data_IF_318837243254
#
_entry.id   IF_318837243254
#
_cell.length_a   1.000
_cell.length_b   1.000
_cell.length_c   1.000
_cell.angle_alpha   90.00
_cell.angle_beta   90.00
_cell.angle_gamma   90.00
#
_symmetry.space_group_name_H-M   'P 1'
#
loop_
_entity.id
_entity.type
_entity.pdbx_description
1 polymer ?
#
# COMPACT_ATOMS: atom_id res chain seq x y z
N UNK A 1 1.27 -6.69 -10.41
CA UNK A 1 -0.30 -7.00 -11.60
C UNK A 1 -1.67 -6.69 -10.69
N UNK A 2 -2.63 -5.50 -10.61
CA UNK A 2 -3.16 -4.94 -9.85
C UNK A 2 -3.23 -4.02 -9.19
N UNK A 3 -2.14 -3.87 -8.29
CA UNK A 3 -2.29 -2.20 -7.65
C UNK A 3 -2.51 -2.49 -6.23
N UNK A 4 -2.68 -4.21 -6.13
CA UNK A 4 -3.30 -4.46 -5.03
C UNK A 4 -1.78 -4.98 -3.77
N UNK A 5 -2.53 -4.25 -2.33
CA UNK A 5 -1.11 -4.44 -1.17
C UNK A 5 -2.39 -5.31 -0.16
N UNK A 6 -1.20 -5.86 0.69
CA UNK A 6 -1.69 -6.86 1.74
C UNK A 6 -1.82 -6.23 2.81
N UNK A 7 -2.50 -6.81 3.55
CA UNK A 7 -2.77 -5.66 5.38
C UNK A 7 -0.90 -5.37 5.37
N UNK A 8 -0.82 -3.83 5.55
CA UNK A 8 0.23 -2.98 5.74
C UNK A 8 1.11 -3.39 7.23
N UNK A 9 -0.20 -3.43 8.44
CA UNK A 9 0.11 -3.18 9.70
C UNK A 9 0.99 -4.68 10.37
N UNK A 10 1.36 -5.16 9.68
CA UNK A 10 1.99 -6.39 9.88
C UNK A 10 3.01 -6.78 9.06
N UNK A 11 3.35 -6.04 7.71
CA UNK A 11 4.29 -5.97 6.76
C UNK A 11 5.72 -6.09 7.39
N UNK A 12 6.92 -7.07 7.25
CA UNK A 12 8.14 -7.28 8.17
C UNK A 12 9.41 -7.12 6.71
N UNK A 13 10.20 -6.35 6.88
CA UNK A 13 11.70 -6.55 5.87
C UNK A 13 12.21 -6.62 6.57
N UNK A 14 13.55 -7.26 5.69
CA UNK A 14 14.64 -7.49 5.86
C UNK A 14 15.61 -5.66 5.92
N UNK A 15 16.68 -5.18 6.83
CA UNK A 15 17.10 -4.01 6.58
C UNK A 15 17.83 -4.57 4.98
N UNK A 16 18.49 -5.06 4.61
CA UNK A 16 18.92 -5.79 3.48
C UNK A 16 18.49 -5.00 2.56
N UNK A 17 16.80 -5.06 2.26
CA UNK A 17 16.42 -4.70 1.43
C UNK A 17 15.65 -3.33 1.33
N UNK A 18 15.20 -2.81 2.71
CA UNK A 18 15.65 -1.17 2.85
C UNK A 18 17.18 -0.91 1.94
N UNK A 19 17.58 -1.23 2.40
CA UNK A 19 19.16 -0.83 1.79
C UNK A 19 19.85 -0.46 0.57
N UNK A 20 19.19 -2.05 -0.11
CA UNK A 20 19.04 -1.87 -1.58
C UNK A 20 18.04 -1.36 -2.14
N UNK A 21 16.95 -1.19 -2.01
CA UNK A 21 15.64 -0.96 -2.81
C UNK A 21 15.41 0.71 -2.13
N UNK A 22 15.66 1.39 -1.39
CA UNK A 22 15.14 2.43 -0.74
C UNK A 22 14.27 2.53 0.47
N UNK A 23 14.53 3.06 1.49
CA UNK A 23 13.12 3.16 2.06
C UNK A 23 12.32 3.80 1.98
N UNK A 24 11.17 4.70 2.49
CA UNK A 24 9.98 5.22 2.38
C UNK A 24 9.86 6.76 1.71
N UNK A 25 9.35 7.06 0.58
CA UNK A 25 9.34 8.00 0.11
C UNK A 25 8.16 9.19 0.94
N UNK A 26 9.16 9.86 1.28
CA UNK A 26 8.32 11.04 1.88
C UNK A 26 7.70 11.95 1.30
N UNK A 27 7.91 12.18 0.11
CA UNK A 27 6.88 13.36 -0.98
C UNK A 27 5.50 12.77 -0.66
N UNK A 28 5.37 11.74 -0.26
CA UNK A 28 3.57 11.27 -0.07
C UNK A 28 3.29 11.32 1.33
N UNK A 29 2.25 12.36 1.47
CA UNK A 29 1.93 12.24 2.95
C UNK A 29 1.13 11.13 3.54
N UNK A 30 0.64 10.32 2.98
CA UNK A 30 -0.38 9.31 3.05
C UNK A 30 -0.21 7.99 2.53
N UNK A 31 0.31 8.21 1.44
CA UNK A 31 0.49 6.92 0.90
C UNK A 31 2.08 5.98 1.04
N UNK A 32 2.73 6.80 1.98
CA UNK A 32 3.93 6.38 1.24
C UNK A 32 4.21 4.89 1.58
N UNK A 33 3.63 4.19 2.40
CA UNK A 33 3.35 2.69 2.59
C UNK A 33 3.12 1.86 1.93
N UNK A 34 2.21 2.46 0.59
CA UNK A 34 1.78 2.13 -0.49
C UNK A 34 2.51 1.58 -1.57
N UNK A 35 3.44 2.77 -1.64
CA UNK A 35 4.90 3.03 -2.87
C UNK A 35 5.57 2.20 -2.17
N UNK A 36 5.97 2.21 -0.90
CA UNK A 36 6.73 0.84 -0.41
C UNK A 36 6.38 -0.39 -0.87
N UNK A 37 5.41 -0.94 -1.03
CA UNK A 37 4.62 -2.18 -0.94
C UNK A 37 4.92 -2.28 -2.97
N UNK A 38 4.08 -1.16 -3.47
CA UNK A 38 4.58 -1.23 -4.55
C UNK A 38 5.96 -1.99 -5.11
N UNK A 39 6.79 -1.36 -4.64
CA UNK A 39 7.70 -1.31 -5.43
C UNK A 39 8.94 -2.28 -4.92
N UNK A 40 8.58 -2.74 -3.69
CA UNK A 40 9.22 -4.11 -2.93
C UNK A 40 8.39 -5.34 -3.20
N UNK A 41 7.00 -5.28 -3.41
CA UNK A 41 6.21 -6.93 -4.19
C UNK A 41 5.85 -6.56 -5.12
N UNK A 42 5.51 -5.76 -5.85
CA UNK A 42 4.93 -5.47 -7.53
C UNK A 42 6.18 -5.58 -8.42
N UNK A 43 7.53 -4.31 -7.67
CA UNK A 43 8.49 -4.14 -9.19
C UNK A 43 9.60 -5.05 -8.94
N UNK A 44 10.01 -5.26 -7.44
CA UNK A 44 10.93 -6.00 -7.03
C UNK A 44 10.77 -7.55 -6.61
N UNK A 45 9.87 -7.74 -6.47
CA UNK A 45 9.45 -9.64 -6.07
C UNK A 45 9.67 -9.75 -5.40
N UNK A 46 10.26 -9.35 -4.40
CA UNK A 46 11.11 -10.14 -3.40
C UNK A 46 10.47 -11.08 -2.93
N UNK A 47 10.87 -11.81 -2.20
CA UNK A 47 10.62 -13.11 -2.01
C UNK A 47 10.03 -13.20 -0.51
N UNK A 48 8.52 -13.36 -0.68
CA UNK A 48 7.52 -13.21 0.91
C UNK A 48 7.05 -14.55 1.06
N UNK A 49 6.59 -14.15 2.60
CA UNK A 49 5.79 -15.62 3.02
C UNK A 49 4.77 -15.05 4.01
N UNK A 50 3.33 -15.80 3.42
CA UNK A 50 2.14 -15.39 4.76
C UNK A 50 2.15 -15.71 6.32
N UNK A 51 2.29 -15.24 6.96
CA UNK A 51 2.38 -15.68 8.47
C UNK A 51 0.84 -15.54 8.25
N UNK A 52 0.25 -16.84 9.21
CA UNK A 52 -1.63 -16.90 9.24
C UNK A 52 -1.59 -16.60 10.88
N UNK A 53 -0.97 -15.79 11.79
CA UNK A 53 -1.28 -15.32 12.72
C UNK A 53 -1.22 -13.78 13.09
N UNK A 54 -1.84 -13.58 13.98
CA UNK A 54 -2.39 -12.03 14.51
C UNK A 54 -1.15 -11.33 15.20
N UNK A 55 -0.65 -10.74 14.87
CA UNK A 55 0.76 -10.22 15.33
C UNK A 55 0.35 -8.86 16.05
N UNK A 56 -0.65 -7.96 15.24
CA UNK A 56 -0.67 -6.30 15.79
C UNK A 56 -2.29 -6.33 15.52
N UNK A 57 -2.72 -5.88 16.53
CA UNK A 57 -3.94 -4.87 16.53
C UNK A 57 -3.86 -3.49 16.37
N UNK A 58 -4.45 -3.15 15.62
CA UNK A 58 -4.64 -1.59 15.60
C UNK A 58 -5.76 -0.96 15.92
N UNK A 59 -5.92 0.24 16.60
CA UNK A 59 -7.39 0.95 16.72
C UNK A 59 -7.64 1.52 15.62
N UNK A 60 -9.08 1.83 15.45
CA UNK A 60 -9.86 2.79 14.67
C UNK A 60 -9.42 3.97 14.60
N UNK A 61 -9.45 4.52 13.68
CA UNK A 61 -9.47 5.88 13.15
C UNK A 61 -8.27 7.10 13.06
N UNK A 62 -7.85 6.15 11.47
CA UNK A 62 -6.58 6.48 10.75
C UNK A 62 -6.75 8.47 10.47
N UNK A 63 -5.76 8.98 10.01
CA UNK A 63 -5.75 9.82 9.35
C UNK A 63 -6.34 9.74 7.98
N UNK A 64 -6.20 8.91 7.05
CA UNK A 64 -6.43 8.29 5.83
C UNK A 64 -8.05 8.13 5.90
N UNK A 65 -8.17 8.50 6.74
CA UNK A 65 -10.15 8.44 6.87
C UNK A 65 -11.21 9.61 7.48
N UNK A 66 -10.14 10.55 8.03
CA UNK A 66 -10.71 11.48 9.23
C UNK A 66 -11.37 12.82 8.78
N UNK A 67 -11.24 12.97 7.29
CA UNK A 67 -12.30 13.75 6.19
C UNK A 67 -11.90 13.25 4.74
N UNK A 68 -13.18 13.75 3.70
CA UNK A 68 -13.01 13.37 2.57
C UNK A 68 -12.09 13.98 2.09
N UNK A 69 -11.44 15.31 2.20
CA UNK A 69 -10.01 16.16 1.76
C UNK A 69 -9.06 14.97 1.65
N UNK A 70 -9.15 14.20 3.02
CA UNK A 70 -7.78 13.06 3.25
C UNK A 70 -8.02 11.91 2.29
N UNK A 71 -9.13 11.19 1.85
CA UNK A 71 -9.95 10.38 1.12
C UNK A 71 -9.36 10.74 -0.36
N UNK A 72 -9.49 12.07 -0.55
CA UNK A 72 -9.41 12.70 -2.36
C UNK A 72 -7.68 12.79 -2.43
N UNK A 73 -7.17 13.21 -1.16
CA UNK A 73 -5.39 13.46 -1.79
C UNK A 73 -4.71 12.03 -1.58
N UNK A 74 -5.51 10.86 -0.78
CA UNK A 74 -4.97 9.25 -0.92
C UNK A 74 -4.97 8.88 -2.15
N UNK A 75 -6.62 9.24 -2.66
CA UNK A 75 -7.00 8.73 -4.19
C UNK A 75 -5.42 9.12 -5.38
N UNK A 76 -5.29 10.41 -4.89
CA UNK A 76 -4.38 11.12 -6.17
C UNK A 76 -3.05 10.64 -5.52
N UNK A 77 -2.59 10.75 -4.76
CA UNK A 77 -1.52 9.92 -3.95
C UNK A 77 -1.00 8.38 -4.73
N UNK A 78 -2.33 7.74 -4.39
CA UNK A 78 -2.08 6.46 -4.43
C UNK A 78 -2.43 5.76 -6.38
N UNK A 79 -2.71 6.96 -7.18
CA UNK A 79 -2.60 7.10 -8.48
C UNK A 79 -1.01 7.50 -8.88
N UNK A 80 -0.32 8.21 -8.17
CA UNK A 80 0.91 8.79 -8.83
C UNK A 80 1.98 7.84 -8.04
N UNK A 81 1.70 7.45 -7.15
CA UNK A 81 2.37 5.71 -6.96
C UNK A 81 2.43 4.48 -7.92
N UNK A 82 0.58 4.06 -7.99
CA UNK A 82 0.89 3.30 -9.09
C UNK A 82 1.51 3.76 -10.13
N UNK A 83 1.55 4.83 -10.84
CA UNK A 83 2.22 5.67 -11.60
C UNK A 83 3.83 5.49 -12.11
N UNK A 84 4.64 5.93 -10.91
CA UNK A 84 5.61 5.81 -11.00
C UNK A 84 6.39 4.49 -10.78
N UNK A 85 5.34 3.69 -10.14
CA UNK A 85 5.97 1.94 -9.61
C UNK A 85 5.75 1.05 -11.14
N UNK A 86 5.32 1.93 -12.35
CA UNK A 86 4.81 0.77 -13.77
C UNK A 86 3.86 -0.38 -13.23
N UNK A 87 3.06 -0.20 -12.57
CA UNK A 87 2.14 -1.25 -11.99
C UNK A 87 0.66 -0.66 -12.06
N UNK A 88 0.15 -1.22 -13.01
CA UNK A 88 -1.34 -1.05 -12.80
C UNK A 88 -1.42 0.43 -13.92
N UNK A 89 -2.66 1.01 -13.48
CA UNK A 89 -3.46 2.14 -13.78
C UNK A 89 -4.66 2.42 -13.30
N UNK A 90 -5.57 3.49 -13.72
CA UNK A 90 -6.96 3.81 -13.70
C UNK A 90 -7.85 2.60 -13.00
N UNK A 91 -7.65 1.60 -13.88
CA UNK A 91 -8.76 0.34 -13.67
C UNK A 91 -7.83 -0.48 -12.32
N UNK A 92 -6.74 -0.63 -11.76
CA UNK A 92 -6.07 -0.85 -10.89
C UNK A 92 -6.54 -0.06 -9.57
N UNK A 93 -6.47 1.03 -9.53
CA UNK A 93 -7.17 2.14 -8.29
C UNK A 93 -8.60 1.62 -8.21
N UNK A 94 -9.93 1.67 -9.04
CA UNK A 94 -11.37 1.25 -9.42
C UNK A 94 -11.18 -0.20 -8.78
N UNK A 95 -10.51 -1.08 -8.87
CA UNK A 95 -10.10 -2.71 -8.48
C UNK A 95 -10.08 -2.22 -6.93
N UNK A 96 -9.24 -1.45 -6.78
CA UNK A 96 -8.65 -1.54 -5.15
C UNK A 96 -9.83 -1.10 -4.29
N UNK A 97 -10.59 0.26 -5.16
CA UNK A 97 -11.68 0.11 -3.88
C UNK A 97 -12.94 -0.64 -4.30
N UNK A 98 -13.30 -1.28 -5.24
CA UNK A 98 -14.06 -2.17 -5.14
C UNK A 98 -13.92 -3.43 -4.52
N UNK A 99 -12.84 -3.49 -4.63
CA UNK A 99 -12.78 -5.42 -3.29
C UNK A 99 -12.78 -5.31 -2.03
N UNK A 100 -12.90 -3.88 -1.72
CA UNK A 100 -13.04 -3.84 0.21
C UNK A 100 -14.92 -3.77 0.62
N UNK A 101 -15.36 -3.59 -0.85
CA UNK A 101 -16.53 -3.41 -0.75
C UNK A 101 -17.16 -4.97 -0.43
N UNK A 102 -16.60 -6.21 -0.84
CA UNK A 102 -17.01 -7.31 -0.41
C UNK A 102 -16.16 -8.01 0.72
N UNK A 103 -15.10 -6.92 1.29
CA UNK A 103 -15.04 -7.19 2.79
C UNK A 103 -15.88 -7.06 4.33
N UNK A 104 -16.94 -6.11 3.46
CA UNK A 104 -18.06 -5.70 5.08
C UNK A 104 -19.04 -7.18 4.55
N UNK A 105 -19.16 -8.22 3.71
CA UNK A 105 -19.76 -9.04 3.26
C UNK A 105 -19.24 -10.04 3.52
#
# INVERSE_FOLDING_TARGET
KKGWMPPHPTFYVKKEIYDKLGGFNLSYKIAADYDLLLRFLGKHKIRTTYLPEVLVKMRWGGTSNSSLTNIIQKSKEDYIALKENNIGGLGSLFLKNFRKLGQFF
#
